data_IF_112845373777
#
_entry.id   IF_112845373777
#
_cell.length_a   1.000
_cell.length_b   1.000
_cell.length_c   1.000
_cell.angle_alpha   90.00
_cell.angle_beta   90.00
_cell.angle_gamma   90.00
#
_symmetry.space_group_name_H-M   'P 1'
#
loop_
_entity.id
_entity.type
_entity.pdbx_description
1 polymer ?
#
# COMPACT_ATOMS: atom_id res chain seq x y z
N UNK A 1 25.33 7.92 4.95
CA UNK A 1 24.14 7.21 4.42
C UNK A 1 22.48 7.57 5.24
N UNK A 2 22.14 8.54 4.12
CA UNK A 2 21.08 9.06 4.55
C UNK A 2 19.59 8.09 4.69
N UNK A 3 19.06 8.98 5.88
CA UNK A 3 17.90 8.53 6.71
C UNK A 3 16.66 8.12 5.19
N UNK A 4 16.99 8.91 4.27
CA UNK A 4 16.17 9.49 3.27
C UNK A 4 15.88 8.00 2.35
N UNK A 5 16.97 7.53 2.31
CA UNK A 5 17.34 6.09 1.27
C UNK A 5 16.65 4.99 1.95
N UNK A 6 16.88 4.67 3.25
CA UNK A 6 16.29 3.81 3.92
C UNK A 6 14.49 3.72 3.87
N UNK A 7 14.46 5.43 4.13
CA UNK A 7 12.77 5.51 3.82
C UNK A 7 12.29 5.00 2.43
N UNK A 8 13.32 5.35 1.08
CA UNK A 8 12.48 5.22 0.02
C UNK A 8 12.34 3.50 -0.32
N UNK A 9 14.01 3.36 0.59
CA UNK A 9 13.49 1.68 0.09
C UNK A 9 12.40 1.09 1.03
N UNK A 10 11.89 1.17 1.87
CA UNK A 10 11.17 0.65 2.62
C UNK A 10 9.49 0.67 1.49
N UNK A 11 9.67 1.93 1.68
CA UNK A 11 8.11 2.42 0.60
C UNK A 11 8.34 1.61 -0.98
N UNK A 12 8.99 1.24 -1.33
CA UNK A 12 9.72 0.82 -2.65
C UNK A 12 9.14 -0.51 -2.52
N UNK A 13 9.94 -1.14 -1.20
CA UNK A 13 9.38 -2.69 -1.04
C UNK A 13 7.61 -2.85 -1.26
N UNK A 14 7.37 -2.26 -0.01
CA UNK A 14 5.87 -2.21 0.10
C UNK A 14 4.73 -1.79 -0.90
N UNK A 15 5.20 -0.96 -1.88
CA UNK A 15 4.87 -0.83 -3.15
C UNK A 15 4.64 -1.99 -4.50
N UNK A 16 5.94 -2.80 -3.83
CA UNK A 16 5.88 -4.01 -4.85
C UNK A 16 5.43 -4.70 -4.60
N UNK A 17 5.40 -5.47 -3.11
CA UNK A 17 4.55 -6.17 -2.51
C UNK A 17 2.91 -6.10 -2.82
N UNK A 18 2.47 -4.60 -2.71
CA UNK A 18 1.27 -4.53 -2.87
C UNK A 18 0.41 -4.87 -4.59
N UNK A 19 1.36 -4.97 -5.29
CA UNK A 19 1.61 -4.94 -6.80
C UNK A 19 1.61 -6.36 -6.97
N UNK A 20 2.13 -7.19 -6.08
CA UNK A 20 2.18 -8.62 -6.26
C UNK A 20 1.05 -9.52 -5.55
N UNK A 21 -0.17 -8.37 -4.49
CA UNK A 21 -1.20 -8.87 -4.60
C UNK A 21 -2.24 -8.64 -5.08
N UNK A 22 -2.18 -7.44 -5.81
CA UNK A 22 -3.48 -7.14 -6.86
C UNK A 22 -2.99 -8.36 -8.08
N UNK A 23 -1.77 -8.23 -8.48
CA UNK A 23 -1.39 -9.35 -9.65
C UNK A 23 -2.24 -10.66 -9.04
N UNK A 24 -2.28 -11.04 -8.39
CA UNK A 24 -2.95 -12.49 -7.76
C UNK A 24 -3.98 -12.56 -7.44
N UNK A 25 -4.88 -11.77 -6.77
CA UNK A 25 -5.98 -11.03 -6.86
C UNK A 25 -7.01 -11.00 -8.85
N UNK A 26 -5.99 -10.33 -9.20
CA UNK A 26 -6.57 -10.15 -10.94
C UNK A 26 -6.32 -12.21 -11.50
N UNK A 27 -5.43 -12.58 -11.44
CA UNK A 27 -5.05 -13.71 -12.23
C UNK A 27 -6.03 -15.29 -11.53
N UNK A 28 -6.85 -14.72 -10.11
CA UNK A 28 -7.89 -15.49 -10.14
C UNK A 28 -8.88 -15.44 -11.20
N UNK A 29 -8.97 -16.33 -11.93
CA UNK A 29 -9.86 -16.29 -13.11
C UNK A 29 -11.60 -16.71 -12.21
N UNK A 30 -12.10 -15.24 -12.16
CA UNK A 30 -13.79 -15.54 -11.99
C UNK A 30 -14.30 -15.96 -13.58
N UNK A 31 -14.05 -17.38 -13.76
CA UNK A 31 -14.87 -18.13 -14.88
C UNK A 31 -16.27 -17.86 -14.44
N UNK A 32 -16.88 -16.22 -14.32
CA UNK A 32 -18.24 -15.89 -14.18
C UNK A 32 -18.78 -15.83 -15.52
N UNK A 33 -19.36 -17.19 -15.74
CA UNK A 33 -19.75 -17.23 -17.26
C UNK A 33 -20.75 -16.27 -16.95
N UNK A 34 -20.93 -14.80 -17.27
CA UNK A 34 -22.14 -14.21 -17.82
C UNK A 34 -23.26 -14.62 -18.71
N UNK A 35 -24.23 -15.31 -18.72
CA UNK A 35 -25.10 -15.73 -19.30
C UNK A 35 -26.43 -15.99 -18.40
N UNK A 36 -26.86 -14.83 -18.71
CA UNK A 36 -28.39 -14.32 -18.87
C UNK A 36 -28.79 -15.09 -20.35
N UNK A 37 -29.74 -15.97 -19.97
CA UNK A 37 -30.73 -16.88 -20.42
C UNK A 37 -31.97 -17.41 -20.02
N UNK A 38 -32.95 -16.41 -20.38
CA UNK A 38 -33.86 -17.33 -20.62
C UNK A 38 -34.26 -18.85 -20.15
N UNK A 39 -35.43 -18.76 -18.84
CA UNK A 39 -36.12 -20.02 -18.57
C UNK A 39 -36.50 -20.69 -19.93
N UNK A 40 -35.91 -22.21 -20.36
CA UNK A 40 -36.55 -22.92 -21.56
C UNK A 40 -36.56 -23.88 -20.86
N UNK A 41 -37.38 -24.95 -20.27
CA UNK A 41 -37.70 -25.71 -19.50
C UNK A 41 -37.01 -26.85 -20.57
N UNK A 42 -35.98 -27.21 -19.90
CA UNK A 42 -35.64 -29.01 -20.75
C UNK A 42 -35.47 -29.58 -19.84
N UNK A 43 -36.52 -30.67 -20.48
CA UNK A 43 -36.73 -31.94 -19.89
C UNK A 43 -35.08 -32.64 -19.27
N UNK A 44 -35.46 -33.18 -18.02
CA UNK A 44 -34.66 -33.44 -17.27
C UNK A 44 -34.92 -35.27 -18.02
N UNK A 45 -33.89 -35.45 -19.10
CA UNK A 45 -34.08 -37.15 -19.41
C UNK A 45 -33.82 -37.83 -17.84
N UNK A 46 -34.35 -38.73 -17.79
CA UNK A 46 -34.15 -39.69 -16.57
C UNK A 46 -33.41 -41.34 -17.77
N UNK A 47 -32.33 -41.30 -16.31
CA UNK A 47 -31.39 -42.52 -16.94
C UNK A 47 -32.13 -43.99 -16.99
N UNK A 48 -32.93 -43.75 -18.43
CA UNK A 48 -34.25 -44.76 -18.19
C UNK A 48 -33.12 -45.64 -19.24
N UNK A 49 -32.06 -46.59 -18.41
CA UNK A 49 -31.26 -47.81 -18.79
C UNK A 49 -32.75 -49.05 -18.73
N UNK A 50 -33.91 -48.52 -19.10
CA UNK A 50 -34.72 -49.81 -19.99
C UNK A 50 -34.35 -50.01 -20.93
N UNK A 51 -33.16 -51.35 -21.18
CA UNK A 51 -32.97 -52.05 -22.47
C UNK A 51 -34.48 -52.02 -23.22
N UNK A 52 -34.99 -51.07 -23.90
CA UNK A 52 -35.48 -51.63 -24.69
C UNK A 52 -35.00 -52.05 -26.39
N UNK A 53 -35.26 -53.87 -25.81
CA UNK A 53 -35.26 -54.55 -26.89
C UNK A 53 -36.49 -54.60 -27.50
N UNK A 54 -35.97 -53.66 -28.61
CA UNK A 54 -37.23 -53.91 -29.57
C UNK A 54 -38.03 -55.10 -29.83
N UNK A 55 -39.42 -55.48 -29.14
CA UNK A 55 -40.13 -56.56 -29.87
C UNK A 55 -40.51 -56.58 -31.27
N UNK A 56 -39.97 -56.32 -31.75
CA UNK A 56 -39.66 -56.65 -33.32
C UNK A 56 -38.97 -57.94 -33.74
N UNK A 57 -39.63 -59.69 -33.55
CA UNK A 57 -39.22 -60.94 -33.82
C UNK A 57 -39.68 -61.64 -33.07
N UNK A 58 -41.19 -61.49 -32.23
CA UNK A 58 -41.92 -62.90 -32.03
C UNK A 58 -43.32 -62.51 -31.71
N UNK A 59 -43.84 -61.68 -32.42
CA UNK A 59 -45.35 -61.31 -32.54
C UNK A 59 -45.49 -61.41 -34.33
N UNK A 60 -44.93 -62.66 -34.56
CA UNK A 60 -45.06 -63.56 -35.96
C UNK A 60 -45.38 -65.16 -35.96
N UNK A 61 -46.30 -65.27 -35.36
CA UNK A 61 -47.01 -66.72 -34.80
C UNK A 61 -47.95 -66.67 -34.90
N UNK A 62 -48.75 -65.70 -34.98
CA UNK A 62 -50.25 -65.88 -34.94
C UNK A 62 -50.95 -66.92 -36.36
N UNK A 63 -51.65 -68.11 -36.04
CA UNK A 63 -51.93 -68.96 -36.70
C UNK A 63 -51.13 -69.97 -37.57
N UNK A 64 -50.81 -71.03 -36.62
CA UNK A 64 -50.29 -71.93 -36.88
C UNK A 64 -50.61 -73.02 -35.88
N UNK A 65 -51.78 -73.58 -35.61
CA UNK A 65 -52.08 -75.08 -34.72
C UNK A 65 -51.43 -75.98 -35.14
N UNK A 66 -50.03 -76.29 -34.48
CA UNK A 66 -49.61 -77.44 -34.45
C UNK A 66 -49.69 -77.47 -33.20
N UNK A 67 -49.41 -79.06 -32.96
CA UNK A 67 -49.39 -79.27 -31.36
C UNK A 67 -48.91 -79.68 -30.60
N UNK A 68 -48.57 -78.31 -29.64
CA UNK A 68 -47.44 -78.45 -28.62
C UNK A 68 -47.62 -79.60 -28.02
N UNK A 69 -46.11 -79.98 -27.70
CA UNK A 69 -46.02 -81.47 -26.87
C UNK A 69 -45.85 -80.59 -25.89
N UNK A 70 -47.25 -81.20 -24.49
CA UNK A 70 -46.20 -81.30 -23.33
C UNK A 70 -45.18 -80.89 -22.79
N UNK A 71 -43.99 -81.53 -23.37
CA UNK A 71 -42.51 -81.20 -23.09
C UNK A 71 -42.34 -79.66 -22.92
N UNK A 72 -42.91 -79.49 -24.37
CA UNK A 72 -42.62 -77.84 -24.88
C UNK A 72 -42.98 -76.85 -24.11
N UNK A 73 -44.16 -77.15 -23.39
CA UNK A 73 -44.82 -76.00 -22.66
C UNK A 73 -44.69 -76.55 -20.95
N UNK A 74 -43.86 -77.56 -20.77
CA UNK A 74 -42.94 -77.16 -19.41
C UNK A 74 -41.41 -76.47 -19.61
N UNK A 75 -40.70 -76.84 -20.47
CA UNK A 75 -39.89 -76.02 -20.66
C UNK A 75 -40.02 -74.88 -20.65
N UNK A 76 -40.89 -74.31 -21.21
CA UNK A 76 -41.14 -72.45 -20.93
C UNK A 76 -41.20 -72.60 -19.92
N UNK A 77 -42.29 -72.82 -19.00
CA UNK A 77 -42.80 -72.57 -17.58
C UNK A 77 -41.24 -73.01 -17.01
N UNK A 78 -40.23 -73.69 -17.04
CA UNK A 78 -39.63 -73.85 -16.38
C UNK A 78 -38.32 -72.49 -16.38
N UNK A 79 -38.00 -72.10 -17.78
CA UNK A 79 -37.63 -70.90 -18.23
C UNK A 79 -38.03 -69.41 -17.74
N UNK A 80 -39.30 -69.84 -17.61
CA UNK A 80 -40.20 -68.19 -17.12
C UNK A 80 -39.76 -68.67 -15.55
N UNK A 81 -39.79 -69.23 -14.82
CA UNK A 81 -39.51 -69.70 -13.46
C UNK A 81 -38.21 -69.33 -13.07
N UNK A 82 -37.17 -69.59 -13.93
CA UNK A 82 -35.89 -69.38 -13.78
C UNK A 82 -35.72 -67.85 -14.03
N UNK A 83 -36.02 -67.08 -15.13
CA UNK A 83 -35.73 -65.53 -15.39
C UNK A 83 -36.60 -64.92 -14.26
N UNK A 84 -37.45 -64.94 -13.56
CA UNK A 84 -38.08 -64.64 -12.47
C UNK A 84 -37.28 -64.56 -11.14
N UNK A 85 -37.13 -65.79 -10.82
CA UNK A 85 -35.69 -66.33 -9.45
C UNK A 85 -34.49 -64.79 -9.95
N UNK A 86 -34.09 -64.81 -11.26
CA UNK A 86 -33.19 -64.40 -11.40
C UNK A 86 -33.20 -62.78 -11.68
N UNK A 87 -34.46 -62.47 -11.85
CA UNK A 87 -34.78 -60.49 -11.60
C UNK A 87 -35.06 -60.27 -10.09
N UNK A 88 -35.82 -61.56 -9.43
CA UNK A 88 -35.70 -61.00 -7.47
C UNK A 88 -34.25 -61.03 -7.34
N UNK A 89 -33.09 -62.09 -7.63
CA UNK A 89 -32.06 -62.34 -7.11
C UNK A 89 -31.47 -60.43 -7.48
N UNK A 90 -31.54 -60.32 -8.85
CA UNK A 90 -31.08 -58.73 -9.03
C UNK A 90 -31.48 -57.62 -8.40
N UNK A 91 -32.69 -57.51 -8.08
CA UNK A 91 -33.64 -56.50 -7.52
C UNK A 91 -33.48 -56.77 -5.92
N UNK A 92 -33.06 -57.56 -5.15
CA UNK A 92 -32.54 -57.64 -3.73
C UNK A 92 -30.86 -57.11 -3.92
N UNK A 93 -29.90 -57.84 -5.07
CA UNK A 93 -28.86 -57.34 -5.23
C UNK A 93 -28.35 -55.68 -5.27
N UNK A 94 -29.15 -54.86 -6.22
CA UNK A 94 -29.33 -53.59 -6.28
C UNK A 94 -30.13 -53.19 -5.10
N UNK A 95 -31.64 -53.50 -4.18
CA UNK A 95 -31.10 -53.23 -3.05
C UNK A 95 -30.29 -52.76 -2.25
N UNK A 96 -29.17 -53.90 -2.26
CA UNK A 96 -28.11 -54.03 -1.09
C UNK A 96 -27.66 -52.52 -1.31
N UNK A 97 -26.87 -52.65 -2.65
CA UNK A 97 -25.77 -52.34 -3.09
C UNK A 97 -26.09 -50.51 -3.00
N UNK A 98 -27.71 -49.91 -3.63
CA UNK A 98 -27.99 -48.82 -3.33
C UNK A 98 -28.06 -48.47 -1.59
N UNK A 99 -28.44 -49.29 -1.12
CA UNK A 99 -28.15 -49.17 0.13
C UNK A 99 -27.49 -48.93 0.81
N UNK A 100 -26.21 -49.75 0.93
CA UNK A 100 -24.46 -49.30 1.10
C UNK A 100 -23.98 -47.85 0.16
N UNK A 101 -24.49 -47.93 -1.29
CA UNK A 101 -23.94 -46.68 -1.64
C UNK A 101 -24.32 -45.21 -0.80
N UNK A 102 -25.43 -45.18 -0.59
CA UNK A 102 -26.17 -44.24 0.39
C UNK A 102 -26.01 -43.96 2.09
N UNK A 103 -25.64 -45.09 2.46
CA UNK A 103 -24.66 -45.15 3.87
C UNK A 103 -23.04 -44.36 3.38
N UNK A 104 -22.33 -44.76 2.60
CA UNK A 104 -20.97 -44.42 2.12
C UNK A 104 -21.46 -42.47 2.02
N UNK A 105 -22.23 -42.57 1.47
CA UNK A 105 -22.60 -40.99 0.97
C UNK A 105 -22.59 -40.25 2.45
N UNK A 106 -23.83 -40.88 3.31
CA UNK A 106 -23.95 -40.07 4.67
C UNK A 106 -22.94 -39.39 5.17
N UNK A 107 -21.90 -41.10 5.34
CA UNK A 107 -20.81 -40.78 5.75
C UNK A 107 -19.89 -39.76 5.59
N UNK A 108 -19.67 -39.88 4.37
CA UNK A 108 -18.56 -38.44 3.28
C UNK A 108 -19.07 -37.23 4.08
N UNK A 109 -20.68 -36.84 3.34
CA UNK A 109 -20.92 -35.69 3.52
C UNK A 109 -21.46 -35.62 5.20
N UNK A 110 -21.08 -36.54 6.32
CA UNK A 110 -21.02 -36.03 7.65
C UNK A 110 -19.41 -35.84 8.06
N UNK A 111 -18.54 -36.03 7.38
CA UNK A 111 -17.28 -35.84 7.54
C UNK A 111 -16.63 -34.56 7.12
N UNK A 112 -17.50 -34.68 5.62
CA UNK A 112 -17.38 -32.78 5.32
C UNK A 112 -17.63 -31.94 6.02
N UNK A 113 -18.68 -32.15 6.73
CA UNK A 113 -19.16 -31.11 7.72
C UNK A 113 -18.87 -30.84 8.57
N UNK A 114 -17.83 -32.28 9.60
CA UNK A 114 -17.30 -31.99 10.29
C UNK A 114 -15.86 -30.55 10.07
N UNK A 115 -15.52 -31.13 8.76
CA UNK A 115 -14.19 -30.41 8.58
C UNK A 115 -14.28 -28.84 8.17
N UNK A 116 -15.70 -28.68 7.70
CA UNK A 116 -16.28 -27.43 7.52
C UNK A 116 -16.56 -26.60 8.90
N UNK A 117 -16.93 -27.77 9.89
CA UNK A 117 -16.95 -26.72 11.36
C UNK A 117 -15.76 -26.61 12.12
N UNK A 118 -14.98 -27.17 11.74
CA UNK A 118 -13.71 -26.87 11.92
C UNK A 118 -12.67 -25.87 11.23
N UNK A 119 -12.70 -25.47 10.08
CA UNK A 119 -12.63 -24.55 9.35
C UNK A 119 -13.06 -23.10 9.69
N UNK A 120 -14.55 -23.33 10.06
CA UNK A 120 -15.07 -22.43 10.39
C UNK A 120 -14.47 -21.45 11.60
N UNK A 121 -14.45 -22.51 12.30
CA UNK A 121 -14.09 -22.08 13.74
C UNK A 121 -12.57 -21.26 13.94
N UNK A 122 -11.58 -21.97 13.29
CA UNK A 122 -10.00 -21.58 12.54
C UNK A 122 -10.30 -19.99 12.10
N UNK A 123 -11.08 -19.88 11.07
CA UNK A 123 -11.54 -18.51 11.00
C UNK A 123 -11.93 -17.39 11.62
N UNK A 124 -13.27 -17.95 12.05
CA UNK A 124 -13.79 -17.13 13.63
C UNK A 124 -12.44 -16.31 14.42
N UNK A 125 -11.49 -17.27 14.58
CA UNK A 125 -10.46 -16.92 15.43
C UNK A 125 -9.65 -16.08 14.89
N UNK A 126 -9.17 -16.39 13.38
CA UNK A 126 -8.35 -15.45 12.84
C UNK A 126 -8.67 -13.68 12.71
N UNK A 127 -10.40 -13.76 12.11
CA UNK A 127 -11.27 -12.68 12.23
C UNK A 127 -10.82 -11.73 13.65
N UNK A 128 -11.28 -12.37 14.52
CA UNK A 128 -11.03 -11.87 16.38
C UNK A 128 -9.66 -11.04 16.08
N UNK A 129 -8.89 -11.99 15.92
CA UNK A 129 -7.16 -11.50 16.21
C UNK A 129 -7.05 -10.14 15.17
N UNK A 130 -7.70 -10.27 13.85
CA UNK A 130 -7.74 -9.14 12.49
C UNK A 130 -8.46 -7.97 13.47
N UNK A 131 -9.43 -8.32 13.66
CA UNK A 131 -10.13 -7.11 14.50
C UNK A 131 -9.29 -6.66 15.83
N UNK A 132 -9.07 -7.50 16.75
CA UNK A 132 -7.86 -7.04 17.58
C UNK A 132 -6.88 -5.42 17.10
N UNK A 133 -6.73 -6.25 16.15
CA UNK A 133 -5.62 -5.52 15.56
C UNK A 133 -5.86 -4.15 14.70
N UNK A 134 -7.03 -4.22 14.16
CA UNK A 134 -7.58 -2.88 13.62
C UNK A 134 -7.48 -1.98 15.14
N UNK A 135 -8.45 -2.42 16.11
CA UNK A 135 -8.71 -1.71 17.36
C UNK A 135 -7.76 -1.16 17.92
N UNK A 136 -6.80 -1.80 17.97
CA UNK A 136 -5.06 -1.15 18.70
C UNK A 136 -4.42 -0.12 17.31
N UNK A 137 -4.43 -0.02 16.01
CA UNK A 137 -4.03 0.45 15.34
C UNK A 137 -5.38 1.90 15.27
N UNK A 138 -6.07 2.02 15.07
CA UNK A 138 -7.22 2.94 15.30
C UNK A 138 -6.91 4.46 16.43
N UNK A 139 -6.56 3.03 17.71
CA UNK A 139 -6.25 3.93 18.71
C UNK A 139 -5.11 4.53 18.71
N UNK A 140 -3.93 3.91 18.33
CA UNK A 140 -2.63 4.40 17.76
C UNK A 140 -2.68 5.78 17.11
N UNK A 141 -3.40 5.32 16.19
CA UNK A 141 -3.41 6.53 14.87
C UNK A 141 -4.44 7.78 15.75
N UNK A 142 -4.86 7.69 16.38
CA UNK A 142 -5.52 8.88 17.24
C UNK A 142 -4.61 9.89 18.38
N UNK A 143 -3.78 9.05 18.56
CA UNK A 143 -2.42 9.52 19.50
C UNK A 143 -1.60 10.30 18.45
N UNK A 144 -1.29 9.58 17.71
CA UNK A 144 -0.26 10.29 16.45
C UNK A 144 -0.63 11.64 15.77
N UNK A 145 -2.42 11.40 15.41
CA UNK A 145 -2.57 12.50 14.97
C UNK A 145 -2.77 14.07 16.24
N UNK A 146 -2.83 13.21 17.18
CA UNK A 146 -2.57 14.45 18.63
C UNK A 146 -1.27 14.96 18.63
N UNK A 147 -0.12 13.90 18.36
CA UNK A 147 1.20 14.69 18.35
C UNK A 147 1.13 15.46 17.42
N UNK A 148 0.87 14.79 16.36
CA UNK A 148 1.16 15.81 14.80
C UNK A 148 0.59 17.18 14.96
N UNK A 149 -0.81 17.30 15.62
CA UNK A 149 -1.40 18.45 15.84
C UNK A 149 -0.27 19.84 16.72
N UNK A 150 -0.17 18.64 17.94
CA UNK A 150 0.71 19.60 18.80
C UNK A 150 1.99 20.33 18.30
N UNK A 151 2.85 19.24 17.99
CA UNK A 151 3.99 19.80 16.77
C UNK A 151 3.74 20.44 15.90
N UNK A 152 2.98 20.30 15.12
CA UNK A 152 2.37 21.86 14.05
C UNK A 152 2.54 23.41 15.39
N UNK A 153 1.70 23.20 15.66
CA UNK A 153 1.39 24.50 16.78
C UNK A 153 2.90 24.83 17.56
N UNK A 154 3.48 24.33 17.81
CA UNK A 154 4.83 24.51 18.14
C UNK A 154 6.15 25.25 17.22
N UNK A 155 6.05 24.11 15.94
CA UNK A 155 6.76 24.70 15.00
C UNK A 155 6.21 26.53 14.57
N UNK A 156 4.59 26.51 14.27
CA UNK A 156 4.37 28.13 13.80
C UNK A 156 4.53 28.57 15.06
N UNK A 157 4.42 28.37 16.43
CA UNK A 157 4.85 29.18 17.22
C UNK A 157 6.66 29.64 17.12
N UNK A 158 7.41 28.83 16.67
CA UNK A 158 8.56 29.35 16.34
C UNK A 158 9.53 29.75 15.37
N UNK A 159 8.23 29.70 14.06
CA UNK A 159 8.18 30.28 13.04
C UNK A 159 7.85 31.92 13.03
N UNK A 160 7.02 32.15 14.20
CA UNK A 160 6.39 33.35 14.33
C UNK A 160 7.67 34.34 15.42
N UNK A 161 8.37 33.86 16.42
CA UNK A 161 9.50 33.74 16.59
C UNK A 161 10.70 34.12 16.17
N UNK A 162 11.00 33.51 15.36
CA UNK A 162 12.34 33.89 13.87
C UNK A 162 11.99 34.88 13.40
N UNK A 163 10.90 35.49 12.71
CA UNK A 163 10.36 36.30 12.08
C UNK A 163 10.57 37.73 12.86
N UNK A 164 9.96 37.69 14.13
CA UNK A 164 10.19 38.49 15.25
C UNK A 164 11.61 38.69 14.95
N UNK A 165 12.01 38.13 15.44
CA UNK A 165 13.83 38.56 15.57
C UNK A 165 14.53 38.82 14.51
N UNK A 166 13.87 38.79 12.90
CA UNK A 166 14.62 38.71 12.38
C UNK A 166 13.82 40.37 11.47
N UNK A 167 13.09 40.76 12.23
CA UNK A 167 12.28 41.53 11.69
C UNK A 167 13.51 43.03 12.75
N UNK A 168 13.34 43.09 13.99
CA UNK A 168 14.29 43.64 15.07
C UNK A 168 15.83 43.67 14.65
N UNK A 169 16.61 42.43 13.87
CA UNK A 169 17.59 42.86 13.54
C UNK A 169 17.78 43.30 12.60
N UNK A 170 16.73 43.84 11.38
CA UNK A 170 16.80 44.25 10.13
C UNK A 170 16.86 45.94 10.67
N UNK A 171 15.79 46.13 11.49
CA UNK A 171 15.37 47.78 11.72
C UNK A 171 17.11 48.13 12.96
N UNK A 172 17.41 47.38 13.49
CA UNK A 172 18.85 47.55 13.70
C UNK A 172 20.08 47.94 12.92
N UNK A 173 19.99 46.93 12.01
CA UNK A 173 20.80 47.39 10.90
C UNK A 173 20.74 48.15 10.25
N UNK A 174 19.48 48.51 9.62
CA UNK A 174 19.23 49.77 8.90
C UNK A 174 19.41 51.09 9.93
N UNK A 175 19.29 51.05 11.25
CA UNK A 175 19.79 52.13 12.13
C UNK A 175 21.42 52.65 11.82
N UNK A 176 22.33 51.17 12.16
CA UNK A 176 23.41 51.34 12.06
C UNK A 176 23.98 51.81 10.75
N UNK A 177 23.33 51.50 9.20
CA UNK A 177 23.80 51.87 8.62
C UNK A 177 23.22 53.55 8.17
N UNK A 178 22.73 53.92 8.84
CA UNK A 178 21.97 55.07 8.83
C UNK A 178 22.94 56.35 9.36
N UNK A 179 23.28 55.45 10.86
CA UNK A 179 24.52 57.02 11.36
C UNK A 179 25.63 56.67 10.69
N UNK A 180 26.07 55.06 10.41
CA UNK A 180 27.29 55.16 9.18
C UNK A 180 27.02 56.60 8.36
N UNK A 181 26.15 56.06 7.27
CA UNK A 181 25.83 57.73 6.33
C UNK A 181 25.87 58.63 6.70
N UNK A 182 25.68 59.05 8.31
CA UNK A 182 25.41 60.53 8.69
C UNK A 182 27.37 60.64 9.02
N UNK A 183 27.27 59.74 9.29
CA UNK A 183 28.72 60.11 9.40
C UNK A 183 29.57 60.44 8.50
N UNK A 184 29.26 59.99 7.59
CA UNK A 184 30.37 59.84 6.11
C UNK A 184 30.36 61.15 5.56
N UNK A 185 28.57 61.67 5.73
CA UNK A 185 28.61 63.16 5.28
C UNK A 185 29.21 64.15 5.87
N UNK A 186 29.11 63.73 7.25
CA UNK A 186 30.02 64.89 8.51
C UNK A 186 31.37 64.85 8.00
N UNK A 187 32.43 63.76 7.57
CA UNK A 187 33.48 63.76 7.11
C UNK A 187 34.19 64.62 5.81
N UNK A 188 32.92 63.79 4.64
CA UNK A 188 33.37 64.77 3.43
C UNK A 188 33.07 66.62 3.90
N UNK A 189 32.41 67.21 4.71
CA UNK A 189 32.33 68.37 5.11
C UNK A 189 33.23 68.99 5.96
N UNK A 190 34.14 68.32 6.63
CA UNK A 190 35.29 68.88 7.12
C UNK A 190 36.30 69.30 6.26
N UNK A 191 36.63 70.66 6.50
CA UNK A 191 37.22 71.73 5.55
C UNK A 191 38.72 71.51 6.03
N UNK A 192 39.49 70.66 4.78
CA UNK A 192 41.03 70.17 5.32
C UNK A 192 41.77 71.21 4.56
N UNK A 193 42.69 72.06 5.57
CA UNK A 193 43.67 73.01 5.09
C UNK A 193 45.53 72.12 4.48
N UNK A 194 45.32 73.18 3.53
CA UNK A 194 46.23 72.82 2.18
C UNK A 194 47.84 72.10 3.04
N UNK A 195 47.45 72.18 3.91
CA UNK A 195 49.22 72.01 4.62
C UNK A 195 48.84 70.94 5.62
N UNK A 196 47.30 70.59 6.00
CA UNK A 196 47.58 69.40 7.33
C UNK A 196 47.38 67.76 6.40
N UNK A 197 48.62 67.18 6.61
CA UNK A 197 48.31 65.44 6.64
C UNK A 197 46.96 64.91 7.55
N UNK A 198 46.12 64.85 6.82
CA UNK A 198 44.72 64.28 7.51
C UNK A 198 45.18 62.88 7.90
N UNK A 199 45.78 61.97 7.63
CA UNK A 199 46.49 60.48 8.04
C UNK A 199 46.98 61.00 9.29
N UNK A 200 47.87 62.06 9.74
CA UNK A 200 48.58 61.99 11.06
C UNK A 200 47.50 63.34 11.59
N UNK A 201 46.59 63.56 11.49
CA UNK A 201 45.54 63.81 12.40
C UNK A 201 44.72 62.70 13.14
N UNK A 202 44.28 62.02 11.76
CA UNK A 202 43.11 60.92 12.27
C UNK A 202 43.99 59.66 12.73
N UNK A 203 45.14 59.65 12.65
CA UNK A 203 45.82 59.16 13.83
C UNK A 203 46.20 59.63 15.12
N UNK A 204 46.15 60.65 15.42
CA UNK A 204 46.55 61.66 16.68
C UNK A 204 45.13 61.27 17.56
N UNK A 205 43.97 61.59 16.55
CA UNK A 205 42.58 61.48 17.69
C UNK A 205 42.21 59.92 17.40
N UNK A 206 42.21 59.29 17.25
CA UNK A 206 42.08 58.04 17.35
C UNK A 206 42.87 57.33 18.29
N UNK A 207 44.34 57.77 18.32
CA UNK A 207 45.45 57.36 19.41
C UNK A 207 45.00 57.82 20.69
N UNK A 208 44.48 59.34 20.59
CA UNK A 208 43.74 60.13 21.91
C UNK A 208 42.35 59.34 21.98
N UNK A 209 41.85 58.69 21.32
CA UNK A 209 40.49 58.10 21.64
C UNK A 209 40.55 56.78 22.73
N UNK A 210 41.39 56.19 21.87
CA UNK A 210 41.54 54.83 22.47
C UNK A 210 42.21 54.89 23.60
N UNK A 211 43.13 55.41 23.31
CA UNK A 211 44.40 55.93 24.46
C UNK A 211 45.63 54.73 24.43
N UNK A 212 45.93 54.60 23.33
CA UNK A 212 46.96 54.00 22.29
C UNK A 212 47.95 55.06 21.65
N UNK A 213 49.35 54.24 21.48
CA UNK A 213 50.79 55.00 20.98
C UNK A 213 50.00 55.66 19.84
N UNK A 214 50.38 56.96 19.18
CA UNK A 214 49.90 57.68 17.46
C UNK A 214 50.73 56.48 16.40
N UNK A 215 51.82 56.11 16.88
CA UNK A 215 52.43 54.96 15.61
C UNK A 215 52.09 53.94 15.55
N UNK A 216 51.36 53.48 16.68
CA UNK A 216 50.69 51.69 16.30
C UNK A 216 49.35 52.08 15.50
N UNK A 217 49.10 53.34 15.69
CA UNK A 217 47.60 53.56 15.01
C UNK A 217 48.05 53.80 13.28
N UNK A 218 49.29 54.53 13.20
CA UNK A 218 49.20 55.14 11.80
C UNK A 218 49.61 53.48 11.16
N UNK A 219 50.38 52.60 11.76
CA UNK A 219 50.58 51.24 11.02
C UNK A 219 49.25 50.42 10.89
N UNK A 220 47.92 50.46 11.71
CA UNK A 220 47.39 49.78 11.60
C UNK A 220 46.41 50.37 10.80
N UNK A 221 46.36 52.05 10.55
CA UNK A 221 45.74 53.07 9.11
C UNK A 221 46.74 52.30 7.78
N UNK A 222 47.82 52.29 7.86
CA UNK A 222 48.14 51.68 6.27
C UNK A 222 48.03 50.01 6.23
N UNK A 223 48.02 49.50 7.14
CA UNK A 223 47.80 47.68 6.81
C UNK A 223 46.41 47.65 6.22
N UNK A 224 45.32 48.51 6.91
CA UNK A 224 43.98 48.31 6.62
C UNK A 224 43.57 48.93 5.20
N UNK A 225 44.44 50.10 4.62
CA UNK A 225 44.59 50.51 3.69
C UNK A 225 45.43 49.59 2.34
N UNK A 226 46.45 49.15 2.80
CA UNK A 226 46.89 47.56 2.25
C UNK A 226 46.17 46.56 1.67
N UNK A 227 45.21 46.11 2.64
CA UNK A 227 44.10 44.92 2.61
C UNK A 227 42.92 45.41 2.31
N UNK A 228 42.72 46.94 1.98
CA UNK A 228 41.24 47.40 0.98
C UNK A 228 41.80 47.17 -0.32
N UNK A 229 43.21 47.93 -0.95
CA UNK A 229 43.62 47.83 -2.05
C UNK A 229 44.47 46.49 -2.67
N UNK A 230 44.62 46.00 -1.71
CA UNK A 230 44.42 44.26 -2.50
C UNK A 230 43.23 43.30 -2.80
N UNK A 231 42.43 43.54 -1.30
CA UNK A 231 40.75 42.86 -2.18
C UNK A 231 39.94 44.00 -3.43
N UNK A 232 40.54 45.31 -3.26
CA UNK A 232 39.11 46.11 -4.32
C UNK A 232 40.10 45.50 -5.75
N UNK A 233 41.56 45.20 -5.27
CA UNK A 233 42.17 44.76 -6.58
C UNK A 233 42.13 43.48 -7.41
N UNK A 234 41.81 42.59 -6.53
CA UNK A 234 41.36 40.93 -6.24
C UNK A 234 39.68 40.66 -6.90
N UNK A 235 39.00 41.71 -6.52
CA UNK A 235 37.66 41.88 -7.03
C UNK A 235 37.03 43.28 -8.07
N UNK A 236 38.05 43.46 -8.65
CA UNK A 236 38.13 44.66 -9.71
C UNK A 236 36.84 45.54 -9.55
N UNK A 237 36.82 46.13 -8.01
CA UNK A 237 36.29 47.40 -7.98
C UNK A 237 36.80 48.94 -8.35
N UNK A 238 36.08 49.69 -8.08
CA UNK A 238 36.35 50.90 -8.69
C UNK A 238 37.05 51.43 -7.19
N UNK A 239 37.84 52.04 -6.99
CA UNK A 239 38.66 53.15 -6.43
C UNK A 239 37.81 54.21 -5.75
N UNK A 240 37.97 53.73 -4.40
CA UNK A 240 37.06 54.77 -3.79
C UNK A 240 38.58 55.75 -3.53
N UNK A 241 37.90 57.51 -3.92
CA UNK A 241 38.60 58.41 -4.43
C UNK A 241 38.14 59.40 -3.06
#
# INVERSE_FOLDING_TARGET
MVIGDIIWSNIFKIVNEQQKIIKSMTSINISAKTGRKQISTTAIASPSTSTQRTIEGTLALEKMSTPMTNQVVQATLTTIQETMLALQKTMVKNHIESKGDREVMKVELKNEIGEMKTEIKNLEGKIGQIQESIRINEEKIKIIEEQAIQTGKKIEHLDQKIMGKDKETEEALNHLEMDKASYYLRFQNVEEDKEENLALVMAGIIAELLQREKNEIINELDDVYRVFTSYARQHRLPREH
#
